data_IF_304797725420
#
_entry.id   IF_304797725420
#
_cell.length_a   1.000
_cell.length_b   1.000
_cell.length_c   1.000
_cell.angle_alpha   90.00
_cell.angle_beta   90.00
_cell.angle_gamma   90.00
#
_symmetry.space_group_name_H-M   'P 1'
#
loop_
_entity.id
_entity.type
_entity.pdbx_description
1 polymer ?
#
# COMPACT_ATOMS: atom_id res chain seq x y z
N UNK A 1 16.76 -27.56 -14.15
CA UNK A 1 17.03 -28.77 -14.14
C UNK A 1 16.17 -29.68 -13.81
N UNK A 2 16.51 -29.80 -12.60
CA UNK A 2 15.47 -31.19 -11.27
C UNK A 2 13.82 -30.63 -12.17
N UNK A 3 13.31 -29.56 -11.93
CA UNK A 3 11.99 -29.92 -12.77
C UNK A 3 11.58 -30.72 -14.04
N UNK A 4 12.64 -30.36 -14.93
CA UNK A 4 12.44 -30.92 -16.21
C UNK A 4 12.64 -31.94 -16.31
N UNK A 5 14.26 -32.87 -15.26
CA UNK A 5 14.54 -34.34 -15.11
C UNK A 5 13.54 -35.64 -14.65
N UNK A 6 12.34 -34.44 -13.70
CA UNK A 6 11.47 -35.20 -12.86
C UNK A 6 10.22 -35.48 -13.93
N UNK A 7 9.80 -34.35 -15.26
CA UNK A 7 8.73 -34.78 -16.14
C UNK A 7 9.62 -35.90 -17.14
N UNK A 8 11.04 -35.98 -17.39
CA UNK A 8 11.38 -36.84 -18.37
C UNK A 8 11.17 -37.91 -17.84
N UNK A 9 11.12 -38.51 -16.32
CA UNK A 9 11.14 -39.46 -15.58
C UNK A 9 9.94 -39.75 -15.48
N UNK A 10 8.90 -38.65 -15.51
CA UNK A 10 7.23 -39.37 -15.31
C UNK A 10 7.10 -39.88 -17.13
N UNK A 11 7.52 -39.42 -17.76
CA UNK A 11 7.03 -39.94 -18.73
C UNK A 11 7.84 -41.45 -19.14
N UNK A 12 8.93 -41.66 -18.80
CA UNK A 12 9.68 -42.94 -18.44
C UNK A 12 8.79 -43.93 -17.55
N UNK A 13 7.96 -43.74 -16.05
CA UNK A 13 7.49 -44.05 -15.35
C UNK A 13 6.14 -44.73 -15.64
N UNK A 14 5.40 -44.65 -17.03
CA UNK A 14 4.13 -43.97 -17.63
C UNK A 14 4.18 -44.83 -18.69
N UNK A 15 5.48 -45.62 -19.12
CA UNK A 15 5.70 -46.33 -19.85
C UNK A 15 6.21 -47.45 -19.70
N UNK A 16 6.36 -47.93 -18.82
CA UNK A 16 7.16 -49.53 -18.00
C UNK A 16 5.41 -49.73 -16.80
N UNK A 17 4.64 -50.38 -17.01
CA UNK A 17 3.69 -50.53 -16.51
C UNK A 17 4.32 -51.80 -15.03
N UNK A 18 4.03 -51.24 -13.78
CA UNK A 18 3.96 -52.30 -12.79
C UNK A 18 3.15 -53.29 -12.47
N UNK A 19 3.33 -54.14 -12.39
CA UNK A 19 2.52 -55.40 -11.32
C UNK A 19 1.48 -54.87 -10.44
N UNK A 20 2.42 -54.49 -9.95
CA UNK A 20 1.65 -54.01 -8.48
C UNK A 20 0.39 -53.18 -8.81
N UNK A 21 0.17 -53.44 -7.61
CA UNK A 21 -1.48 -52.15 -7.77
C UNK A 21 -1.79 -51.29 -6.36
N UNK A 22 -2.14 -50.56 -6.40
CA UNK A 22 -2.64 -49.50 -5.25
C UNK A 22 -4.28 -49.27 -5.14
N UNK A 23 -5.12 -49.82 -4.60
CA UNK A 23 -6.93 -50.04 -4.97
C UNK A 23 -6.99 -50.43 -6.07
N UNK A 24 -7.43 -49.69 -7.39
CA UNK A 24 -7.96 -50.28 -8.27
C UNK A 24 -6.94 -49.71 -9.57
N UNK A 25 -6.07 -48.42 -9.37
CA UNK A 25 -5.03 -48.11 -9.83
C UNK A 25 -3.46 -49.16 -10.59
N UNK A 26 -3.11 -48.66 -11.47
CA UNK A 26 -1.37 -49.16 -11.40
C UNK A 26 -0.50 -48.25 -10.96
N UNK A 27 0.48 -49.12 -10.00
CA UNK A 27 1.16 -47.87 -9.25
C UNK A 27 1.97 -46.93 -10.07
N UNK A 28 2.48 -47.59 -11.53
CA UNK A 28 3.33 -46.57 -12.27
C UNK A 28 2.23 -45.20 -12.42
N UNK A 29 1.11 -45.65 -12.66
CA UNK A 29 0.18 -44.54 -12.62
C UNK A 29 0.12 -43.13 -11.99
N UNK A 30 0.05 -43.96 -10.37
CA UNK A 30 -0.08 -42.67 -9.25
C UNK A 30 1.46 -41.96 -9.56
N UNK A 31 2.24 -43.04 -9.30
CA UNK A 31 3.82 -42.30 -9.43
C UNK A 31 4.31 -41.53 -10.75
N UNK A 32 3.54 -41.75 -12.01
CA UNK A 32 3.39 -40.77 -12.99
C UNK A 32 2.75 -39.42 -12.60
N UNK A 33 1.61 -39.73 -11.95
CA UNK A 33 0.73 -38.37 -11.53
C UNK A 33 1.66 -37.49 -10.97
N UNK A 34 2.32 -38.40 -9.73
CA UNK A 34 2.85 -37.34 -8.54
C UNK A 34 4.05 -36.64 -9.08
N UNK A 35 5.00 -37.24 -9.69
CA UNK A 35 5.90 -36.99 -10.09
C UNK A 35 6.29 -36.11 -11.10
N UNK A 36 4.96 -36.06 -11.80
CA UNK A 36 4.78 -35.15 -13.31
C UNK A 36 4.21 -33.69 -12.86
N UNK A 37 3.19 -34.24 -11.29
CA UNK A 37 2.53 -32.97 -10.64
C UNK A 37 4.22 -32.15 -10.26
N UNK A 38 4.88 -32.49 -9.40
CA UNK A 38 5.95 -31.72 -8.46
C UNK A 38 6.86 -31.07 -9.69
N UNK A 39 7.26 -31.93 -10.66
CA UNK A 39 7.84 -31.79 -11.95
C UNK A 39 7.98 -30.32 -12.52
N UNK A 40 6.22 -30.40 -12.88
CA UNK A 40 5.23 -28.97 -13.48
C UNK A 40 5.74 -27.42 -12.28
N UNK A 41 5.78 -27.90 -11.19
CA UNK A 41 5.32 -27.22 -10.67
C UNK A 41 6.94 -26.15 -10.15
N UNK A 42 7.81 -27.13 -10.36
CA UNK A 42 9.10 -26.55 -10.15
C UNK A 42 9.65 -25.52 -11.53
N UNK A 43 8.83 -26.23 -12.57
CA UNK A 43 9.41 -25.64 -13.68
C UNK A 43 8.67 -23.90 -14.15
N UNK A 44 7.34 -24.24 -13.26
CA UNK A 44 6.66 -23.42 -12.91
C UNK A 44 7.22 -22.21 -12.11
N UNK A 45 7.70 -22.45 -10.95
CA UNK A 45 8.59 -21.91 -10.15
C UNK A 45 9.98 -21.24 -10.85
N UNK A 46 10.53 -22.18 -11.74
CA UNK A 46 11.47 -21.77 -11.98
C UNK A 46 11.36 -20.49 -13.26
N UNK A 47 10.38 -20.55 -14.05
CA UNK A 47 9.99 -19.77 -15.28
C UNK A 47 9.64 -18.13 -14.74
N UNK A 48 8.87 -18.33 -13.05
CA UNK A 48 8.33 -17.24 -12.69
C UNK A 48 9.90 -16.43 -12.07
N UNK A 49 10.94 -16.72 -11.56
CA UNK A 49 11.98 -16.46 -11.44
C UNK A 49 12.65 -15.98 -12.25
N UNK A 50 12.91 -16.40 -13.54
CA UNK A 50 13.42 -16.12 -14.49
C UNK A 50 12.32 -15.15 -15.42
N UNK A 51 11.04 -15.08 -14.98
CA UNK A 51 10.51 -13.80 -15.95
C UNK A 51 10.62 -12.63 -14.93
N UNK A 52 10.77 -12.76 -13.60
CA UNK A 52 11.07 -11.48 -12.62
C UNK A 52 12.63 -11.09 -13.13
N UNK A 53 13.79 -11.78 -13.07
CA UNK A 53 14.90 -11.41 -13.16
C UNK A 53 15.15 -11.02 -14.84
N UNK A 54 14.25 -11.56 -15.90
CA UNK A 54 14.24 -10.41 -16.86
C UNK A 54 13.72 -9.10 -16.92
N UNK A 55 12.68 -9.24 -16.31
CA UNK A 55 11.77 -8.07 -15.90
C UNK A 55 13.05 -6.86 -15.34
N UNK A 56 13.47 -7.31 -14.37
CA UNK A 56 14.09 -5.96 -13.57
C UNK A 56 15.67 -5.83 -14.22
N UNK A 57 16.27 -6.54 -15.54
CA UNK A 57 16.87 -6.28 -16.30
C UNK A 57 16.32 -5.51 -17.45
N UNK A 58 15.31 -5.25 -17.78
CA UNK A 58 14.40 -4.90 -19.00
C UNK A 58 14.20 -3.04 -18.60
N UNK A 59 14.11 -2.98 -16.64
CA UNK A 59 13.21 -1.75 -16.13
C UNK A 59 14.66 -1.10 -15.55
N UNK A 60 15.98 -1.45 -15.97
CA UNK A 60 16.96 -0.97 -15.93
C UNK A 60 17.11 0.73 -16.50
N UNK A 61 17.08 1.59 -16.02
CA UNK A 61 17.14 2.96 -16.51
C UNK A 61 18.47 3.15 -17.37
N UNK A 62 18.32 2.90 -18.96
CA UNK A 62 19.30 3.20 -19.66
C UNK A 62 20.65 4.26 -20.12
N UNK A 63 19.72 5.43 -19.03
CA UNK A 63 21.06 6.41 -18.90
C UNK A 63 20.87 6.61 -17.37
N UNK A 64 20.59 5.97 -16.58
CA UNK A 64 21.68 5.67 -15.46
C UNK A 64 22.14 4.16 -14.99
N UNK A 65 22.92 4.07 -15.81
CA UNK A 65 24.04 2.51 -15.56
C UNK A 65 24.25 2.30 -13.99
N UNK A 66 24.16 3.23 -13.27
CA UNK A 66 24.61 3.14 -11.34
C UNK A 66 23.36 3.14 -11.08
N UNK A 67 22.11 3.23 -11.31
CA UNK A 67 21.36 3.53 -10.66
C UNK A 67 20.95 4.45 -9.43
N UNK A 68 21.48 5.39 -9.95
CA UNK A 68 21.33 6.83 -8.89
C UNK A 68 20.37 7.42 -8.72
N UNK A 69 20.31 7.78 -7.68
CA UNK A 69 18.83 9.14 -7.66
C UNK A 69 19.75 10.30 -8.19
N UNK A 70 19.05 11.39 -8.26
CA UNK A 70 19.23 12.92 -8.17
C UNK A 70 19.90 12.94 -6.57
N UNK A 71 20.33 14.30 -6.62
CA UNK A 71 20.67 15.24 -5.29
C UNK A 71 19.19 15.28 -4.45
N UNK A 72 18.86 14.92 -3.17
CA UNK A 72 18.33 15.32 -2.33
C UNK A 72 18.36 16.22 -1.32
N UNK A 73 17.48 16.60 -0.89
CA UNK A 73 17.85 17.54 1.05
C UNK A 73 18.19 16.95 2.09
N UNK A 74 19.46 16.78 2.43
CA UNK A 74 20.06 16.40 3.33
C UNK A 74 19.48 16.88 4.85
N UNK A 75 18.62 18.19 4.81
CA UNK A 75 18.51 19.42 5.98
C UNK A 75 17.25 19.68 6.06
N UNK A 76 17.13 18.78 7.31
CA UNK A 76 15.24 18.99 7.75
C UNK A 76 14.99 20.34 8.16
N UNK A 77 14.58 21.43 6.98
CA UNK A 77 13.57 22.35 7.08
C UNK A 77 11.81 22.53 7.88
N UNK A 78 11.93 22.31 8.88
CA UNK A 78 10.65 21.81 9.93
C UNK A 78 10.03 23.58 9.94
N UNK A 79 8.58 23.67 9.84
CA UNK A 79 7.79 24.86 9.60
C UNK A 79 6.57 24.18 10.57
N UNK A 80 5.75 25.30 10.75
CA UNK A 80 4.57 24.61 12.10
C UNK A 80 3.50 24.06 10.47
N UNK A 81 3.68 24.18 9.45
CA UNK A 81 2.77 24.15 8.42
C UNK A 81 3.88 22.62 7.59
N UNK A 82 4.73 22.14 7.86
CA UNK A 82 5.46 21.45 7.14
C UNK A 82 5.27 20.12 7.22
N UNK A 83 5.42 18.83 6.55
CA UNK A 83 5.54 17.55 6.64
C UNK A 83 6.84 17.33 5.96
N UNK A 84 7.38 16.17 6.72
CA UNK A 84 8.57 16.13 6.42
C UNK A 84 8.89 14.87 6.65
N UNK A 85 9.39 14.15 5.91
CA UNK A 85 9.64 12.75 5.27
C UNK A 85 10.70 12.39 5.26
N UNK A 86 11.19 11.36 6.53
CA UNK A 86 13.15 10.76 5.90
C UNK A 86 12.98 9.81 4.80
N UNK A 87 13.97 10.22 4.32
CA UNK A 87 14.20 9.07 3.17
C UNK A 87 15.69 8.59 3.05
N UNK A 88 16.62 7.74 2.68
CA UNK A 88 17.48 6.74 1.83
C UNK A 88 17.00 7.09 0.42
N UNK A 89 18.00 7.87 0.00
CA UNK A 89 19.08 7.74 -1.42
C UNK A 89 20.19 7.09 -1.81
N UNK A 90 20.45 6.78 -2.87
CA UNK A 90 21.91 6.63 -3.24
C UNK A 90 22.36 7.85 -4.56
N UNK A 91 23.46 7.94 -3.91
CA UNK A 91 23.89 9.10 -4.51
C UNK A 91 25.68 9.33 -4.92
N UNK A 92 25.81 9.27 -5.86
CA UNK A 92 27.76 9.05 -5.74
C UNK A 92 28.29 8.39 -5.12
N UNK A 93 28.12 6.91 -5.40
CA UNK A 93 28.49 5.76 -5.36
C UNK A 93 27.84 5.48 -3.58
N UNK A 94 27.28 6.28 -3.13
CA UNK A 94 27.18 6.65 -1.30
C UNK A 94 25.30 6.55 -1.26
N UNK A 95 24.96 5.41 -0.01
CA UNK A 95 23.52 5.60 0.99
C UNK A 95 23.64 6.87 1.58
N UNK A 96 22.65 7.85 1.23
CA UNK A 96 22.57 9.18 2.07
C UNK A 96 21.34 9.27 2.71
N UNK A 97 21.31 9.88 3.96
CA UNK A 97 19.90 10.05 4.50
C UNK A 97 19.71 11.72 4.05
N UNK A 98 18.58 11.88 3.98
CA UNK A 98 17.57 12.97 3.07
C UNK A 98 16.28 13.55 3.68
N UNK A 99 15.88 14.08 3.47
CA UNK A 99 14.41 14.42 3.99
C UNK A 99 13.38 15.24 2.36
N UNK A 100 12.18 14.57 2.14
CA UNK A 100 10.89 15.31 1.58
C UNK A 100 10.72 15.97 2.52
N UNK A 101 10.92 17.52 1.89
CA UNK A 101 10.39 18.61 2.96
C UNK A 101 9.33 19.41 2.39
N UNK A 102 7.90 19.29 2.69
CA UNK A 102 6.75 19.70 1.95
C UNK A 102 6.63 21.02 3.11
N UNK A 103 7.14 22.15 2.54
CA UNK A 103 7.30 23.57 3.36
C UNK A 103 5.75 24.09 3.74
N UNK A 104 4.96 23.94 2.99
CA UNK A 104 3.61 24.31 2.43
C UNK A 104 2.26 23.26 2.05
N UNK A 105 1.50 22.97 3.77
CA UNK A 105 0.99 21.70 2.97
C UNK A 105 -0.72 22.25 2.75
N UNK A 106 -0.73 23.35 2.22
CA UNK A 106 -1.93 24.12 1.86
C UNK A 106 -1.90 23.99 0.28
N UNK A 107 -0.94 23.85 -0.83
CA UNK A 107 -0.75 23.44 -2.01
C UNK A 107 -1.47 21.98 -2.06
N UNK A 108 -1.82 21.04 -3.33
CA UNK A 108 -2.52 20.03 -3.23
C UNK A 108 -0.97 18.70 -3.28
N UNK A 109 -1.54 17.80 -3.00
CA UNK A 109 -0.03 16.90 -2.70
C UNK A 109 -0.69 15.71 -3.08
N UNK A 110 -0.03 15.66 -4.72
CA UNK A 110 -0.51 14.53 -5.23
C UNK A 110 0.71 13.50 -5.19
N UNK A 111 0.24 12.01 -4.59
CA UNK A 111 1.07 10.86 -4.90
C UNK A 111 0.60 9.74 -5.76
N UNK A 112 1.34 9.14 -6.35
CA UNK A 112 1.46 8.50 -7.44
C UNK A 112 2.49 7.00 -7.61
N UNK A 113 1.66 6.10 -7.35
CA UNK A 113 2.31 4.71 -7.26
C UNK A 113 1.65 3.50 -7.46
N UNK A 114 1.59 2.36 -7.58
CA UNK A 114 1.45 1.10 -8.08
C UNK A 114 1.10 0.69 -6.58
N UNK A 115 -0.13 -0.49 -6.57
CA UNK A 115 -0.68 -1.19 -5.71
C UNK A 115 0.70 -1.44 -5.11
N UNK A 116 0.38 -1.24 -3.73
CA UNK A 116 1.41 -2.31 -2.80
C UNK A 116 3.07 -1.78 -2.71
N UNK A 117 3.16 -0.45 -3.48
CA UNK A 117 4.48 0.40 -2.78
C UNK A 117 4.40 1.41 -2.04
N UNK A 118 3.90 1.04 -1.05
CA UNK A 118 3.94 1.77 0.28
C UNK A 118 3.60 2.92 1.08
N UNK A 119 2.76 3.53 -0.35
CA UNK A 119 2.23 4.93 -0.13
C UNK A 119 1.65 5.31 1.02
N UNK A 120 0.76 4.88 1.90
CA UNK A 120 -0.09 4.48 3.01
C UNK A 120 1.38 4.82 3.77
N UNK A 121 1.69 4.15 4.18
CA UNK A 121 2.91 3.98 4.93
C UNK A 121 4.29 4.93 4.86
N UNK A 122 4.52 5.24 3.82
CA UNK A 122 5.54 6.16 3.82
C UNK A 122 5.21 7.89 3.63
N UNK A 123 3.69 8.17 3.15
CA UNK A 123 3.24 9.26 2.95
C UNK A 123 2.09 9.08 3.86
N UNK A 124 1.05 8.95 3.32
CA UNK A 124 0.05 9.41 4.16
C UNK A 124 -0.21 9.05 5.71
N UNK A 125 0.64 7.68 6.38
CA UNK A 125 0.72 8.13 7.76
C UNK A 125 1.56 9.14 8.27
N UNK A 126 2.42 9.41 7.58
CA UNK A 126 3.51 10.78 8.29
C UNK A 126 2.47 11.89 7.73
N UNK A 127 2.00 12.38 7.20
CA UNK A 127 0.99 13.35 7.09
C UNK A 127 -0.10 13.20 7.88
N UNK A 128 -0.91 12.40 8.14
CA UNK A 128 -1.66 12.42 9.61
C UNK A 128 -1.45 12.16 10.84
N UNK A 129 0.24 12.03 11.38
CA UNK A 129 0.79 11.99 12.51
C UNK A 129 1.12 13.45 12.56
N UNK A 130 2.06 13.75 11.77
CA UNK A 130 2.67 14.95 11.97
C UNK A 130 0.97 16.50 11.81
N UNK A 131 0.20 16.30 10.77
CA UNK A 131 -1.08 17.07 11.15
C UNK A 131 -1.83 17.20 12.43
N UNK A 132 -1.96 15.70 12.31
CA UNK A 132 -2.78 15.67 14.01
C UNK A 132 -1.61 16.03 15.37
N UNK A 133 -0.59 16.32 15.35
CA UNK A 133 0.27 16.78 16.16
C UNK A 133 0.56 18.33 16.22
N UNK A 134 0.67 19.11 14.97
CA UNK A 134 -0.03 20.52 14.55
C UNK A 134 -1.48 21.09 15.02
N UNK A 135 -2.10 20.02 15.44
CA UNK A 135 -3.41 20.56 15.55
C UNK A 135 -4.28 20.92 14.35
N UNK A 136 -4.00 20.09 13.32
CA UNK A 136 -4.65 20.70 11.68
C UNK A 136 -6.10 20.09 11.70
N UNK A 137 -7.15 20.64 11.71
CA UNK A 137 -8.18 20.00 10.90
C UNK A 137 -8.32 19.14 9.84
N UNK A 138 -8.73 18.02 9.95
CA UNK A 138 -8.13 17.09 8.69
C UNK A 138 -10.17 16.27 8.27
N UNK A 139 -9.67 15.80 7.39
CA UNK A 139 -10.63 14.45 6.39
C UNK A 139 -9.84 13.92 6.25
N UNK A 140 -10.45 12.25 6.26
CA UNK A 140 -9.58 11.26 6.27
C UNK A 140 -10.75 10.05 5.20
N UNK A 141 -10.45 9.85 3.96
CA UNK A 141 -11.30 8.97 3.49
C UNK A 141 -10.53 7.42 3.59
N UNK A 142 -10.58 6.73 4.59
CA UNK A 142 -10.22 5.50 4.47
C UNK A 142 -10.62 3.91 3.68
N UNK A 143 -10.16 3.98 2.62
CA UNK A 143 -10.83 2.76 1.26
C UNK A 143 -10.87 1.85 2.16
N UNK A 144 -9.66 1.34 2.73
CA UNK A 144 -9.34 0.18 3.41
C UNK A 144 -9.54 0.14 5.13
N UNK A 145 -10.96 0.73 5.45
CA UNK A 145 -11.53 0.95 6.50
C UNK A 145 -11.19 -0.66 7.66
N UNK A 146 -10.61 -0.37 9.12
CA UNK A 146 -10.45 0.46 9.51
C UNK A 146 -9.08 1.30 9.87
N UNK A 147 -8.39 0.80 8.49
CA UNK A 147 -6.57 1.08 8.64
C UNK A 147 -5.90 2.42 9.33
N UNK A 148 -6.54 3.61 8.63
CA UNK A 148 -6.21 4.85 8.49
C UNK A 148 -7.24 5.01 9.75
N UNK A 149 -8.68 4.95 9.86
CA UNK A 149 -9.06 5.52 10.72
C UNK A 149 -8.54 5.01 12.32
N UNK A 150 -8.08 4.05 12.46
CA UNK A 150 -7.10 3.28 13.72
C UNK A 150 -6.03 4.21 14.05
N UNK A 151 -5.15 4.27 13.14
CA UNK A 151 -3.99 5.47 13.33
C UNK A 151 -4.09 6.91 13.60
N UNK A 152 -5.15 7.06 12.91
CA UNK A 152 -5.81 9.07 12.87
C UNK A 152 -6.42 8.90 14.45
N UNK A 153 -7.01 7.98 14.99
CA UNK A 153 -7.47 7.92 16.56
C UNK A 153 -6.59 7.72 17.52
N UNK A 154 -5.38 6.82 17.24
CA UNK A 154 -4.53 6.63 17.84
C UNK A 154 -3.63 8.20 18.02
N UNK A 155 -3.31 8.63 17.26
CA UNK A 155 -2.88 9.84 17.39
C UNK A 155 -3.76 11.21 17.58
N UNK A 156 -5.19 10.84 17.37
CA UNK A 156 -6.15 12.07 17.83
C UNK A 156 -5.86 11.18 20.19
N UNK A 157 -5.96 10.87 20.31
CA UNK A 157 -5.82 10.07 21.71
C UNK A 157 -4.38 10.65 22.25
N UNK A 158 -3.46 10.47 21.40
CA UNK A 158 -2.13 10.37 21.84
C UNK A 158 -1.78 12.34 22.23
N UNK A 159 -2.12 12.88 21.42
CA UNK A 159 -2.31 14.63 21.32
C UNK A 159 -2.86 15.02 21.62
N UNK A 160 -4.05 14.60 22.20
CA UNK A 160 -5.30 14.86 23.57
C UNK A 160 -4.47 14.64 24.71
N UNK A 161 -3.58 13.88 25.06
CA UNK A 161 -3.21 13.46 26.02
C UNK A 161 -2.11 14.41 26.19
N UNK A 162 -1.35 15.20 25.81
CA UNK A 162 -0.60 15.82 25.74
C UNK A 162 -0.84 17.05 25.35
N UNK A 163 -2.05 17.60 25.54
CA UNK A 163 -2.59 19.04 25.38
C UNK A 163 -2.10 19.86 23.78
N UNK A 164 -1.86 19.03 22.99
CA UNK A 164 -1.22 19.79 21.20
C UNK A 164 -2.55 19.64 20.77
N UNK A 165 -4.00 19.47 20.61
CA UNK A 165 -4.99 19.75 20.09
C UNK A 165 -5.77 20.82 20.67
N UNK A 166 -6.28 21.95 19.94
CA UNK A 166 -7.50 23.15 20.04
C UNK A 166 -8.00 22.73 20.42
N UNK A 167 -8.83 23.48 21.75
CA UNK A 167 -9.55 23.11 22.32
C UNK A 167 -11.19 23.33 21.89
N UNK A 168 -12.20 22.60 21.75
CA UNK A 168 -13.24 21.97 21.66
C UNK A 168 -13.34 20.85 19.83
N UNK A 169 -11.57 20.39 19.94
CA UNK A 169 -10.51 19.32 19.14
C UNK A 169 -12.08 18.28 19.28
N UNK A 170 -12.88 17.72 18.49
CA UNK A 170 -13.14 16.25 18.28
C UNK A 170 -13.05 15.19 17.19
N UNK A 171 -13.07 13.94 17.26
CA UNK A 171 -12.72 13.23 16.18
C UNK A 171 -14.34 12.45 16.55
N UNK A 172 -14.98 12.58 15.13
CA UNK A 172 -15.80 12.36 14.24
C UNK A 172 -15.58 10.87 13.21
N UNK A 173 -15.95 9.86 12.95
CA UNK A 173 -16.38 9.32 12.10
C UNK A 173 -17.81 8.60 11.85
N UNK A 174 -17.81 8.70 9.92
CA UNK A 174 -18.94 8.47 9.31
C UNK A 174 -18.65 7.33 8.51
N UNK A 175 -19.41 6.30 9.01
CA UNK A 175 -18.90 4.85 8.45
C UNK A 175 -20.54 4.21 7.63
N UNK A 176 -20.76 4.23 6.49
CA UNK A 176 -22.08 3.39 6.20
C UNK A 176 -22.28 1.90 5.61
N UNK A 177 -21.14 1.55 6.44
CA UNK A 177 -21.52 -0.19 6.74
C UNK A 177 -21.97 -0.36 7.92
N UNK A 178 -21.44 0.09 9.10
CA UNK A 178 -21.65 0.37 10.79
C UNK A 178 -22.04 1.42 11.18
N UNK A 179 -23.58 1.38 10.87
CA UNK A 179 -23.89 2.45 11.11
C UNK A 179 -24.27 3.14 13.12
N UNK A 180 -24.14 1.99 13.70
CA UNK A 180 -24.51 2.27 14.91
C UNK A 180 -22.82 3.45 15.57
N UNK A 181 -21.55 3.16 14.94
CA UNK A 181 -20.33 3.57 15.42
C UNK A 181 -20.91 5.09 14.69
N UNK A 182 -21.19 5.12 13.60
CA UNK A 182 -21.32 6.52 13.01
C UNK A 182 -21.91 7.40 13.76
N UNK A 183 -21.40 8.85 13.30
CA UNK A 183 -21.95 10.55 13.58
C UNK A 183 -23.02 10.39 12.60
N UNK A 184 -24.05 10.92 13.24
CA UNK A 184 -25.00 11.72 12.02
C UNK A 184 -24.57 12.58 11.65
N UNK A 185 -24.75 13.02 10.56
CA UNK A 185 -24.38 14.47 9.81
C UNK A 185 -25.93 14.65 9.20
N UNK A 186 -26.20 15.57 9.22
CA UNK A 186 -27.49 16.58 8.29
C UNK A 186 -26.87 17.35 7.32
N UNK A 187 -27.04 17.22 5.94
CA UNK A 187 -25.96 18.29 5.38
C UNK A 187 -26.96 19.41 4.69
N UNK A 188 -28.53 19.40 5.45
CA UNK A 188 -29.62 20.15 5.14
C UNK A 188 -29.72 20.72 6.15
N UNK A 189 -28.91 21.17 7.33
CA UNK A 189 -29.16 21.66 8.73
C UNK A 189 -29.44 23.04 8.40
N UNK A 190 -30.58 23.92 8.66
CA UNK A 190 -30.94 25.16 8.28
C UNK A 190 -29.80 26.14 9.10
N UNK A 191 -28.93 25.67 10.32
CA UNK A 191 -28.35 26.46 10.95
C UNK A 191 -26.72 26.71 9.96
N UNK A 192 -26.73 25.78 8.71
CA UNK A 192 -25.49 26.31 7.97
C UNK A 192 -26.44 26.41 6.63
N UNK A 193 -27.17 26.78 6.19
CA UNK A 193 -27.62 27.36 5.26
C UNK A 193 -28.88 28.96 5.25
N UNK A 194 -27.93 29.86 5.25
CA UNK A 194 -27.71 31.21 5.51
C UNK A 194 -29.16 31.82 4.63
N UNK A 195 -28.35 31.03 3.30
CA UNK A 195 -28.96 31.76 1.70
C UNK A 195 -29.59 30.94 0.98
N UNK A 196 -30.29 31.26 -0.22
CA UNK A 196 -31.01 30.39 -1.00
C UNK A 196 -29.98 29.74 -2.03
N UNK A 197 -28.87 30.86 -2.01
CA UNK A 197 -27.71 30.26 -3.11
C UNK A 197 -27.10 28.51 -2.21
N UNK A 198 -26.50 29.16 -1.02
CA UNK A 198 -26.29 27.80 -0.29
C UNK A 198 -27.06 26.82 -0.31
N UNK A 199 -28.76 27.45 -0.22
CA UNK A 199 -29.40 26.66 -0.29
C UNK A 199 -29.64 25.06 -1.97
N UNK A 200 -29.41 25.93 -2.85
CA UNK A 200 -29.29 25.55 -4.14
C UNK A 200 -28.10 24.72 -4.50
N UNK A 201 -26.86 25.03 -3.96
CA UNK A 201 -25.52 24.39 -4.36
C UNK A 201 -25.65 22.72 -3.02
N UNK A 202 -26.00 23.54 -2.11
CA UNK A 202 -26.60 21.82 -1.06
C UNK A 202 -27.19 20.47 -1.66
N UNK A 203 -28.20 21.31 -2.61
CA UNK A 203 -29.26 20.37 -3.36
C UNK A 203 -28.90 19.83 -4.15
N UNK A 204 -28.00 20.63 -5.33
CA UNK A 204 -27.04 20.18 -6.29
C UNK A 204 -25.80 18.96 -5.86
N UNK A 205 -25.54 19.63 -4.81
CA UNK A 205 -24.25 18.58 -4.71
C UNK A 205 -25.03 16.76 -3.66
N UNK A 206 -26.25 16.39 -3.59
CA UNK A 206 -27.51 15.76 -2.61
C UNK A 206 -27.71 15.19 -4.16
N UNK A 207 -27.69 15.54 -5.43
CA UNK A 207 -28.41 14.55 -6.36
C UNK A 207 -27.25 14.60 -7.44
#
# INVERSE_FOLDING_TARGET
>A
VIGFALLVLSVWLFGHPMETRFYTLPLNIILYMAVSLTGVILVHVALDNISKFLKEGLMKDRFNFENESFEQCEELIETPYSVNIPMRYYYKGKFRKGWTNITNCFRGTWVVGTPGSGKTFSIIEPFIRQHSAKGFAMVVYDYKFPTLATKLYYHYKKNQKLGKLPQGCQFNMINFVDVEYSRRVNPIQAKYINNLAAASETAETLL
#
